data_IF_303262308528
#
_entry.id   IF_303262308528
#
_cell.length_a   1.000
_cell.length_b   1.000
_cell.length_c   1.000
_cell.angle_alpha   90.00
_cell.angle_beta   90.00
_cell.angle_gamma   90.00
#
_symmetry.space_group_name_H-M   'P 1'
#
loop_
_entity.id
_entity.type
_entity.pdbx_description
1 polymer ?
#
# COMPACT_ATOMS: atom_id res chain seq x y z
N UNK A 1 15.85 34.32 14.15
CA UNK A 1 16.03 32.90 15.27
C UNK A 1 15.40 31.28 14.87
N UNK A 2 13.91 31.66 14.82
CA UNK A 2 12.94 30.30 13.84
C UNK A 2 13.85 29.78 12.65
N UNK A 3 13.81 30.77 11.60
CA UNK A 3 14.66 30.21 10.46
C UNK A 3 15.51 29.62 10.34
N UNK A 4 16.81 29.79 11.36
CA UNK A 4 18.06 28.97 11.63
C UNK A 4 18.06 28.05 12.50
N UNK A 5 17.01 27.97 13.28
CA UNK A 5 16.45 26.66 14.25
C UNK A 5 16.10 25.77 13.07
N UNK A 6 14.93 26.07 12.41
CA UNK A 6 14.51 25.40 11.33
C UNK A 6 15.43 24.93 10.29
N UNK A 7 16.30 25.22 9.59
CA UNK A 7 17.29 25.25 9.23
C UNK A 7 18.26 23.72 9.93
N UNK A 8 18.46 23.86 11.30
CA UNK A 8 19.17 23.18 11.70
C UNK A 8 18.73 21.37 11.83
N UNK A 9 17.16 21.93 12.55
CA UNK A 9 16.65 20.69 12.44
C UNK A 9 15.90 20.04 10.97
N UNK A 10 16.23 20.95 9.74
CA UNK A 10 16.05 20.02 8.12
C UNK A 10 17.36 19.45 8.03
N UNK A 11 18.35 19.78 8.43
CA UNK A 11 19.60 19.18 7.99
C UNK A 11 19.73 17.73 8.81
N UNK A 12 19.69 17.77 10.53
CA UNK A 12 19.26 16.28 11.20
C UNK A 12 18.11 15.66 10.37
N UNK A 13 17.51 15.96 10.27
CA UNK A 13 16.42 15.12 9.49
C UNK A 13 16.71 14.39 8.18
N UNK A 14 17.50 14.91 7.39
CA UNK A 14 18.27 14.61 6.10
C UNK A 14 18.95 14.20 6.17
N UNK A 15 19.77 13.89 7.84
CA UNK A 15 21.25 13.40 8.06
C UNK A 15 21.19 11.75 7.72
N UNK A 16 21.94 11.05 6.67
CA UNK A 16 21.66 9.80 6.82
C UNK A 16 22.23 8.83 8.27
N UNK A 17 23.37 9.69 8.70
CA UNK A 17 23.34 9.35 10.27
C UNK A 17 22.18 8.86 10.99
N UNK A 18 21.15 10.34 11.35
CA UNK A 18 20.43 10.01 11.93
C UNK A 18 19.37 9.42 11.41
N UNK A 19 18.81 8.98 10.00
CA UNK A 19 17.81 8.50 9.50
C UNK A 19 18.25 6.48 9.40
N UNK A 20 19.42 6.46 9.27
CA UNK A 20 19.89 5.13 10.05
C UNK A 20 19.89 4.53 11.63
N UNK A 21 19.81 5.75 11.71
CA UNK A 21 19.86 5.32 14.17
C UNK A 21 18.49 5.11 13.97
N UNK A 22 17.79 5.83 13.46
CA UNK A 22 15.85 5.76 12.99
C UNK A 22 15.87 4.74 13.19
N UNK A 23 16.32 4.24 12.09
CA UNK A 23 15.41 2.77 11.25
C UNK A 23 16.39 1.51 11.90
N UNK A 24 17.25 1.64 12.84
CA UNK A 24 17.80 0.83 14.19
C UNK A 24 17.54 0.80 15.22
N UNK A 25 16.61 2.48 15.75
CA UNK A 25 15.93 1.80 16.70
C UNK A 25 14.41 1.41 16.24
N UNK A 26 14.02 1.26 15.19
CA UNK A 26 12.76 0.99 14.89
C UNK A 26 13.18 -0.86 14.69
N UNK A 27 14.19 -1.22 14.22
CA UNK A 27 14.24 -2.61 14.17
C UNK A 27 14.42 -3.14 15.53
N UNK A 28 15.41 -2.77 16.14
CA UNK A 28 15.05 -2.79 18.05
C UNK A 28 13.53 -2.97 18.77
N UNK A 29 12.92 -2.15 18.14
CA UNK A 29 11.36 -2.04 18.72
C UNK A 29 10.65 -3.21 18.49
N UNK A 30 11.07 -3.53 16.89
CA UNK A 30 10.19 -4.73 16.33
C UNK A 30 10.89 -5.92 17.34
N UNK A 31 11.79 -6.04 17.22
CA UNK A 31 12.79 -7.28 18.10
C UNK A 31 12.07 -7.17 19.95
N UNK A 32 12.08 -6.30 20.35
CA UNK A 32 10.99 -6.07 21.67
C UNK A 32 9.46 -6.17 22.18
N UNK A 33 9.05 -6.11 20.50
CA UNK A 33 7.58 -6.90 20.72
C UNK A 33 7.72 -8.30 20.82
N UNK A 34 8.77 -8.36 19.51
CA UNK A 34 8.81 -10.18 19.61
C UNK A 34 9.44 -10.70 20.91
N UNK A 35 9.93 -10.09 21.43
CA UNK A 35 10.67 -10.42 22.72
C UNK A 35 9.36 -10.68 23.83
N UNK A 36 8.54 -9.93 23.66
CA UNK A 36 7.25 -10.05 24.97
C UNK A 36 6.10 -11.10 24.85
N UNK A 37 6.72 -12.14 23.50
CA UNK A 37 5.56 -12.81 23.15
C UNK A 37 6.46 -14.58 23.96
N UNK A 38 7.50 -14.41 24.25
CA UNK A 38 8.12 -15.23 25.35
C UNK A 38 7.71 -14.54 26.99
N UNK A 39 7.56 -16.02 27.73
CA UNK A 39 7.78 -15.88 28.95
C UNK A 39 9.19 -15.65 29.20
N UNK A 40 9.47 -14.31 29.94
CA UNK A 40 10.75 -14.03 30.26
C UNK A 40 10.91 -13.57 32.07
N UNK A 41 11.89 -13.88 32.23
CA UNK A 41 12.45 -13.76 33.61
C UNK A 41 11.86 -11.76 34.40
N UNK A 42 11.60 -11.68 35.79
CA UNK A 42 11.15 -10.66 35.86
C UNK A 42 12.35 -9.46 35.58
N UNK A 43 13.34 -9.63 35.64
CA UNK A 43 14.44 -8.61 35.33
C UNK A 43 14.67 -7.97 33.67
N UNK A 44 14.45 -9.26 33.25
CA UNK A 44 14.07 -9.06 31.56
C UNK A 44 12.77 -8.72 30.80
N UNK A 45 11.78 -8.63 31.83
CA UNK A 45 10.49 -8.00 31.09
C UNK A 45 10.65 -6.72 31.89
N UNK A 46 11.34 -6.19 33.26
CA UNK A 46 11.67 -4.96 33.72
C UNK A 46 12.41 -4.18 32.42
N UNK A 47 13.26 -4.70 32.18
CA UNK A 47 14.44 -4.13 31.07
C UNK A 47 14.02 -3.84 29.83
N UNK A 48 12.59 -4.75 29.42
CA UNK A 48 12.12 -4.43 28.09
C UNK A 48 11.00 -3.19 28.33
N UNK A 49 10.38 -3.39 29.49
CA UNK A 49 9.50 -2.33 29.66
C UNK A 49 10.26 -0.78 29.83
N UNK A 50 11.42 -0.71 30.17
CA UNK A 50 12.51 0.64 30.32
C UNK A 50 12.83 0.85 28.59
N UNK A 51 13.09 -0.24 27.79
CA UNK A 51 13.57 -0.28 26.56
C UNK A 51 12.51 0.80 25.60
N UNK A 52 11.33 -0.13 26.12
CA UNK A 52 10.16 0.27 25.19
C UNK A 52 9.62 2.05 25.90
N UNK A 53 10.03 2.12 26.62
CA UNK A 53 9.57 3.27 27.36
C UNK A 53 10.48 4.44 26.41
N UNK A 54 12.01 3.84 26.32
CA UNK A 54 13.37 4.91 25.87
C UNK A 54 13.27 4.84 24.39
N UNK A 55 11.98 3.87 23.71
CA UNK A 55 12.17 3.29 21.97
C UNK A 55 10.50 4.72 21.91
N UNK A 56 9.69 4.40 22.60
CA UNK A 56 8.92 5.79 22.54
C UNK A 56 9.16 7.47 22.69
N UNK A 57 9.49 7.65 23.92
CA UNK A 57 10.30 8.78 24.15
C UNK A 57 11.46 9.33 23.06
N UNK A 58 12.27 8.55 22.76
CA UNK A 58 12.89 8.91 21.47
C UNK A 58 12.14 9.02 20.24
N UNK A 59 11.00 8.09 19.94
CA UNK A 59 10.23 8.49 18.45
C UNK A 59 9.25 9.84 18.97
N UNK A 60 9.08 10.13 19.81
CA UNK A 60 8.60 11.16 20.83
C UNK A 60 9.10 12.68 19.65
N UNK A 61 10.75 12.41 20.56
CA UNK A 61 11.63 13.40 19.81
C UNK A 61 12.24 13.04 18.53
N UNK A 62 11.94 12.46 17.78
CA UNK A 62 12.04 12.44 16.01
C UNK A 62 10.40 13.02 15.92
N UNK A 63 9.66 12.56 16.05
CA UNK A 63 8.50 13.44 15.56
C UNK A 63 8.59 14.74 15.63
N UNK A 64 8.95 15.24 16.83
CA UNK A 64 9.02 16.99 17.31
C UNK A 64 10.25 17.14 16.41
N UNK A 65 11.41 16.54 15.60
CA UNK A 65 12.28 16.96 15.34
C UNK A 65 11.55 17.34 13.77
N UNK A 66 10.96 16.31 13.18
CA UNK A 66 10.77 16.71 11.92
C UNK A 66 9.37 17.50 11.55
N UNK A 67 8.16 17.33 12.61
CA UNK A 67 7.13 18.93 13.27
C UNK A 67 7.97 19.97 12.90
N UNK A 68 9.15 20.39 13.81
CA UNK A 68 9.99 21.79 13.96
C UNK A 68 10.16 21.82 12.21
N UNK A 69 11.07 20.83 11.61
CA UNK A 69 11.55 21.20 10.30
C UNK A 69 10.75 21.68 9.34
N UNK A 70 9.13 20.98 9.22
CA UNK A 70 8.41 21.07 8.27
C UNK A 70 8.00 22.76 8.46
N UNK A 71 7.64 23.24 7.13
CA UNK A 71 6.88 24.67 7.00
C UNK A 71 5.78 25.19 8.06
N UNK A 72 5.33 24.37 8.77
CA UNK A 72 4.52 24.58 9.79
C UNK A 72 3.53 23.21 9.61
N UNK A 73 2.18 23.73 11.01
CA UNK A 73 1.46 22.62 10.83
C UNK A 73 0.77 21.85 9.84
N UNK A 74 0.24 23.07 8.62
CA UNK A 74 -0.64 23.03 7.36
C UNK A 74 0.39 21.95 6.21
N UNK A 75 1.76 22.47 6.17
CA UNK A 75 2.85 21.73 5.46
C UNK A 75 3.06 19.93 6.28
N UNK A 76 2.94 19.96 8.09
CA UNK A 76 3.03 18.69 8.26
C UNK A 76 1.92 17.61 7.72
N UNK A 77 0.67 18.27 7.99
CA UNK A 77 -0.59 17.28 7.93
C UNK A 77 -1.18 17.32 6.64
N UNK A 78 -0.06 17.47 5.29
CA UNK A 78 -0.89 17.50 4.40
C UNK A 78 0.22 16.33 3.90
N UNK A 79 0.81 15.44 4.16
CA UNK A 79 2.17 14.61 4.27
C UNK A 79 1.15 13.13 4.73
N UNK A 80 1.08 12.63 3.93
CA UNK A 80 0.06 11.19 4.57
C UNK A 80 1.02 10.42 5.04
N UNK A 81 2.26 10.04 5.56
CA UNK A 81 3.53 9.36 6.38
C UNK A 81 3.61 10.09 7.17
N UNK A 82 3.58 11.91 7.40
CA UNK A 82 4.04 12.52 8.65
C UNK A 82 2.80 11.93 9.40
N UNK A 83 1.21 12.23 8.67
CA UNK A 83 0.06 11.65 9.56
C UNK A 83 -0.13 10.66 10.38
N UNK A 84 0.82 9.25 9.59
CA UNK A 84 0.89 8.39 9.84
C UNK A 84 1.52 8.37 11.42
N UNK A 85 3.00 8.55 10.83
CA UNK A 85 3.96 8.53 12.08
C UNK A 85 3.48 9.20 13.94
N UNK A 86 2.70 10.37 13.41
CA UNK A 86 2.17 10.70 14.09
C UNK A 86 0.77 10.60 14.91
N UNK A 87 0.13 9.83 14.47
CA UNK A 87 -1.28 8.50 15.18
C UNK A 87 -0.33 7.87 15.82
N UNK A 88 0.65 6.65 15.11
CA UNK A 88 1.32 5.82 15.99
C UNK A 88 2.39 6.07 17.05
N UNK A 89 3.07 7.60 16.98
CA UNK A 89 3.70 8.25 18.68
C UNK A 89 2.64 8.51 19.19
N UNK A 90 1.36 9.11 18.74
CA UNK A 90 0.84 9.80 19.84
C UNK A 90 -0.19 8.52 20.69
N UNK A 91 -0.09 7.60 19.88
CA UNK A 91 -1.01 5.68 19.77
C UNK A 91 -0.35 5.61 20.92
N UNK A 92 0.89 5.42 20.98
CA UNK A 92 1.76 4.96 22.07
C UNK A 92 2.44 5.23 23.23
N UNK A 93 1.87 7.14 23.28
CA UNK A 93 1.88 7.64 24.43
C UNK A 93 0.61 7.15 25.49
N UNK A 94 -0.88 6.85 25.00
CA UNK A 94 -2.08 6.94 25.45
C UNK A 94 -1.41 5.86 26.80
N UNK A 95 -1.43 6.24 28.28
CA UNK A 95 -1.03 5.52 29.09
C UNK A 95 -2.59 4.80 29.55
N UNK A 96 -2.31 3.38 28.93
CA UNK A 96 -3.60 2.34 28.92
C UNK A 96 -3.97 2.70 30.49
N UNK A 97 -5.57 3.38 30.20
CA UNK A 97 -6.18 2.98 32.11
C UNK A 97 -7.19 2.20 30.83
N UNK A 98 -8.08 1.39 31.98
CA UNK A 98 -9.15 0.78 31.66
C UNK A 98 -9.84 -0.36 30.42
N UNK A 99 -10.56 -0.77 29.84
CA UNK A 99 -11.08 -1.17 28.78
C UNK A 99 -10.20 -0.72 27.38
N UNK A 100 -9.59 -0.49 27.17
CA UNK A 100 -8.99 0.48 26.30
C UNK A 100 -7.55 0.30 25.72
N UNK A 101 -6.57 -0.69 27.30
CA UNK A 101 -5.74 -1.34 27.38
C UNK A 101 -5.04 -1.98 26.08
N UNK A 102 -6.05 -2.80 25.24
CA UNK A 102 -5.75 -3.85 25.03
C UNK A 102 -5.53 -3.43 23.16
N UNK A 103 -6.31 -1.62 22.29
CA UNK A 103 -5.84 -1.55 21.60
C UNK A 103 -4.57 -0.52 21.35
N UNK A 104 -4.36 -0.31 22.73
CA UNK A 104 -3.15 0.60 23.12
C UNK A 104 -1.90 -0.03 23.24
N UNK A 105 -2.08 -1.40 23.70
CA UNK A 105 -1.07 -2.01 23.35
C UNK A 105 -0.81 -2.66 21.96
N UNK A 106 -1.95 -3.02 21.20
CA UNK A 106 -1.74 -3.22 19.98
C UNK A 106 -1.30 -2.23 18.92
N UNK A 107 -1.48 -1.31 19.39
CA UNK A 107 -1.10 0.30 18.60
C UNK A 107 0.71 -0.07 18.01
N UNK A 108 1.22 -0.36 19.72
CA UNK A 108 2.90 -0.70 19.47
C UNK A 108 3.17 -1.52 18.65
N UNK A 109 2.42 -2.49 18.33
CA UNK A 109 2.85 -3.54 16.83
C UNK A 109 3.56 -2.39 15.46
N UNK A 110 2.03 -1.94 15.55
CA UNK A 110 2.04 -0.83 14.17
C UNK A 110 3.23 0.01 14.46
N UNK A 111 3.92 0.23 15.70
CA UNK A 111 4.88 1.12 15.18
C UNK A 111 6.30 0.56 14.35
N UNK A 112 5.91 -0.85 14.25
CA UNK A 112 7.19 -1.36 12.44
C UNK A 112 6.97 -1.02 11.60
N UNK A 113 5.73 -0.52 10.95
CA UNK A 113 5.06 -0.12 10.11
C UNK A 113 5.67 1.36 9.73
N UNK A 114 6.45 1.88 10.79
CA UNK A 114 7.29 3.00 10.81
C UNK A 114 8.35 2.77 9.80
N UNK A 115 8.54 1.96 9.32
CA UNK A 115 9.91 1.30 8.56
C UNK A 115 9.88 1.65 7.29
N UNK A 116 7.97 1.31 6.83
CA UNK A 116 7.77 2.08 5.83
C UNK A 116 7.94 3.76 5.76
N UNK A 117 7.14 4.13 6.62
CA UNK A 117 7.53 5.41 6.85
C UNK A 117 8.28 5.99 6.54
N UNK A 118 10.05 5.66 6.67
CA UNK A 118 11.48 5.95 6.84
C UNK A 118 12.33 5.67 5.95
N UNK A 119 11.96 4.66 5.20
CA UNK A 119 12.39 4.05 3.85
C UNK A 119 11.84 4.43 2.63
N UNK A 120 12.54 4.89 1.50
CA UNK A 120 11.59 5.88 1.02
C UNK A 120 11.02 4.35 -0.53
N UNK A 121 12.14 3.67 -0.24
CA UNK A 121 11.94 2.78 -1.15
C UNK A 121 10.67 1.93 -1.23
N UNK A 122 10.19 1.51 0.14
CA UNK A 122 8.87 0.66 0.98
C UNK A 122 7.94 1.50 0.68
N UNK A 123 7.86 3.17 1.18
CA UNK A 123 6.79 4.08 0.34
C UNK A 123 6.96 4.27 -0.80
N UNK A 124 7.83 4.20 -1.77
CA UNK A 124 7.04 3.74 -3.62
C UNK A 124 6.08 2.47 -3.35
N UNK A 125 6.77 1.58 -3.22
CA UNK A 125 5.99 0.42 -3.72
C UNK A 125 4.23 0.20 -2.42
N UNK A 126 4.68 0.65 -1.38
CA UNK A 126 2.99 0.96 -0.63
C UNK A 126 2.52 2.25 -1.85
N UNK A 127 2.84 3.04 -1.37
CA UNK A 127 2.08 4.29 -2.72
C UNK A 127 1.64 3.64 -4.02
N UNK A 128 2.87 2.66 -4.72
CA UNK A 128 2.13 2.30 -6.50
C UNK A 128 0.96 1.11 -5.79
N UNK A 129 0.91 0.57 -4.40
CA UNK A 129 0.22 -0.57 -4.39
C UNK A 129 -1.01 0.03 -3.93
N UNK A 130 -1.30 1.65 -3.51
CA UNK A 130 -2.45 1.98 -3.48
C UNK A 130 -2.83 2.69 -4.37
N UNK A 131 -1.97 3.07 -5.31
CA UNK A 131 -2.57 3.68 -6.54
C UNK A 131 -3.35 2.80 -7.33
N UNK A 132 -3.24 1.36 -7.30
CA UNK A 132 -3.91 0.33 -7.81
C UNK A 132 -5.43 0.32 -7.37
N UNK A 133 -5.49 0.36 -6.12
CA UNK A 133 -6.53 0.14 -5.42
C UNK A 133 -8.23 0.59 -5.71
N UNK A 134 -8.08 2.47 -6.15
CA UNK A 134 -8.97 3.05 -6.81
C UNK A 134 -9.62 2.62 -7.93
N UNK A 135 -8.47 2.25 -9.22
CA UNK A 135 -8.70 1.70 -10.04
C UNK A 135 -9.46 0.63 -10.56
N UNK A 136 -9.37 -0.28 -9.57
CA UNK A 136 -10.48 -1.54 -9.14
C UNK A 136 -11.70 -1.49 -8.12
N UNK A 137 -11.94 -0.23 -8.00
CA UNK A 137 -13.23 -0.05 -7.02
C UNK A 137 -14.28 -0.65 -7.45
N UNK A 138 -14.80 -0.42 -8.58
CA UNK A 138 -16.00 -1.01 -9.27
C UNK A 138 -15.91 -2.41 -9.79
N UNK A 139 -15.08 -3.41 -9.87
CA UNK A 139 -14.71 -4.62 -9.81
C UNK A 139 -14.97 -5.29 -8.62
N UNK A 140 -14.35 -4.43 -7.51
CA UNK A 140 -14.72 -4.81 -6.14
C UNK A 140 -16.18 -4.66 -6.03
N UNK A 141 -16.59 -3.86 -6.01
CA UNK A 141 -18.10 -3.34 -5.80
C UNK A 141 -18.90 -4.57 -6.54
N UNK A 142 -19.09 -4.89 -7.75
CA UNK A 142 -19.19 -5.61 -8.17
C UNK A 142 -19.00 -7.41 -7.72
N UNK A 143 -17.75 -7.78 -7.25
CA UNK A 143 -17.44 -8.62 -6.19
C UNK A 143 -18.10 -9.06 -5.11
N UNK A 144 -18.18 -7.81 -4.23
CA UNK A 144 -19.22 -7.61 -3.19
C UNK A 144 -20.61 -7.92 -3.58
N UNK A 145 -21.27 -7.50 -4.40
CA UNK A 145 -22.49 -7.62 -4.58
C UNK A 145 -22.85 -9.62 -4.93
N UNK A 146 -22.02 -9.95 -5.62
CA UNK A 146 -22.07 -11.81 -6.08
C UNK A 146 -22.04 -12.55 -5.21
N UNK A 147 -20.55 -12.35 -4.10
CA UNK A 147 -20.66 -12.92 -2.45
C UNK A 147 -21.47 -12.69 -1.76
N UNK A 148 -22.19 -11.21 -1.38
CA UNK A 148 -23.90 -10.96 -1.46
C UNK A 148 -24.48 -12.05 -1.59
N UNK A 149 -25.08 -11.91 -2.68
CA UNK A 149 -26.61 -12.79 -3.11
C UNK A 149 -25.62 -14.28 -3.02
N UNK A 150 -24.92 -14.47 -3.17
CA UNK A 150 -23.88 -16.22 -3.04
C UNK A 150 -24.43 -16.64 -1.87
N UNK A 151 -24.06 -15.66 -0.45
CA UNK A 151 -23.89 -15.81 0.09
C UNK A 151 -25.08 -15.91 1.72
N UNK A 152 -25.94 -14.64 0.83
CA UNK A 152 -28.09 -14.93 1.47
C UNK A 152 -28.47 -16.25 0.48
N UNK A 153 -27.88 -16.41 -0.50
CA UNK A 153 -28.73 -17.84 -1.05
C UNK A 153 -28.10 -19.14 -0.08
N UNK A 154 -26.57 -19.45 0.08
CA UNK A 154 -25.99 -20.33 0.79
C UNK A 154 -26.44 -20.14 2.38
N UNK A 155 -26.88 -19.83 2.94
CA UNK A 155 -27.54 -19.32 4.26
C UNK A 155 -29.03 -19.52 4.40
N UNK A 156 -29.19 -19.70 3.35
CA UNK A 156 -30.94 -19.93 3.26
C UNK A 156 -30.92 -21.13 2.45
N UNK A 157 -29.94 -22.19 2.31
CA UNK A 157 -30.05 -23.32 1.56
C UNK A 157 -29.26 -24.59 2.44
N UNK A 158 -28.02 -23.78 3.09
CA UNK A 158 -27.72 -24.59 3.99
C UNK A 158 -27.04 -24.77 5.21
N UNK A 159 -27.60 -23.88 5.70
CA UNK A 159 -27.56 -23.14 6.88
C UNK A 159 -28.33 -24.98 8.04
N UNK A 160 -28.69 -25.26 7.74
CA UNK A 160 -29.33 -26.40 8.53
C UNK A 160 -28.55 -27.73 8.20
N UNK A 161 -27.61 -28.01 7.47
CA UNK A 161 -26.62 -28.57 7.04
C UNK A 161 -25.62 -28.50 7.93
N UNK A 162 -24.56 -27.23 7.99
CA UNK A 162 -23.24 -26.62 8.27
C UNK A 162 -24.06 -25.75 9.08
N UNK A 163 -24.33 -25.16 10.15
CA UNK A 163 -24.52 -24.21 10.35
C UNK A 163 -23.18 -23.22 10.85
N UNK A 164 -22.21 -24.15 10.96
CA UNK A 164 -20.64 -23.12 10.64
C UNK A 164 -20.20 -22.59 9.41
N UNK A 165 -20.44 -23.05 8.80
CA UNK A 165 -20.23 -22.75 7.26
C UNK A 165 -21.35 -21.66 6.57
N UNK A 166 -22.41 -22.10 7.10
CA UNK A 166 -23.73 -21.53 6.53
C UNK A 166 -24.60 -20.81 7.29
N UNK A 167 -24.30 -20.71 8.58
CA UNK A 167 -25.24 -19.95 9.38
C UNK A 167 -25.77 -18.77 9.33
N UNK A 168 -25.19 -17.69 8.76
CA UNK A 168 -25.32 -16.43 8.82
C UNK A 168 -24.67 -16.11 7.32
N UNK A 169 -25.00 -14.83 6.72
CA UNK A 169 -24.67 -14.06 6.02
C UNK A 169 -23.43 -13.97 5.44
N UNK A 170 -22.83 -13.45 7.00
CA UNK A 170 -21.39 -12.97 6.84
C UNK A 170 -20.71 -14.41 7.35
N UNK A 171 -21.14 -15.46 7.86
CA UNK A 171 -20.21 -16.39 8.06
C UNK A 171 -20.28 -17.44 6.37
N UNK A 172 -21.49 -17.45 5.65
CA UNK A 172 -21.49 -17.30 4.15
C UNK A 172 -20.71 -17.00 3.72
N UNK A 173 -20.01 -15.39 3.82
CA UNK A 173 -19.40 -14.92 3.11
C UNK A 173 -17.62 -14.90 3.28
N UNK A 174 -17.98 -15.58 4.21
CA UNK A 174 -15.90 -16.15 4.99
C UNK A 174 -16.22 -17.78 4.28
N UNK A 175 -17.21 -18.31 4.22
CA UNK A 175 -17.08 -19.73 3.54
C UNK A 175 -16.81 -19.64 1.83
N UNK A 176 -17.55 -18.31 1.43
CA UNK A 176 -17.62 -18.16 -0.49
C UNK A 176 -15.92 -17.80 -0.27
N UNK A 177 -15.52 -17.10 0.44
CA UNK A 177 -13.79 -16.67 0.41
C UNK A 177 -12.99 -17.21 0.26
N UNK A 178 -13.49 -18.57 1.30
CA UNK A 178 -12.04 -19.42 1.10
C UNK A 178 -12.39 -20.28 -0.23
N UNK A 179 -13.32 -20.67 -0.97
CA UNK A 179 -14.09 -21.11 -1.48
C UNK A 179 -13.14 -20.41 -3.22
N UNK A 180 -13.53 -19.17 -3.37
CA UNK A 180 -12.91 -18.39 -4.10
C UNK A 180 -11.51 -18.09 -4.15
N UNK A 181 -11.03 -18.70 -3.04
CA UNK A 181 -9.35 -18.87 -3.24
C UNK A 181 -9.06 -20.44 -3.58
N UNK A 182 -10.02 -21.23 -4.32
CA UNK A 182 -9.84 -22.60 -4.56
C UNK A 182 -9.49 -23.55 -3.40
N UNK A 183 -9.82 -22.95 -2.27
CA UNK A 183 -9.08 -23.79 -0.63
C UNK A 183 -10.54 -24.45 -0.22
N UNK A 184 -10.14 -25.67 0.01
CA UNK A 184 -11.04 -27.05 -0.04
C UNK A 184 -12.50 -26.67 -0.46
N UNK A 185 -12.84 -26.23 -1.29
CA UNK A 185 -14.28 -25.71 -1.67
C UNK A 185 -14.82 -27.50 -2.18
N UNK A 186 -14.24 -28.29 -2.13
CA UNK A 186 -15.06 -29.63 -2.67
C UNK A 186 -15.46 -30.91 -1.46
N UNK A 187 -14.91 -30.02 -0.49
CA UNK A 187 -15.61 -30.76 0.82
C UNK A 187 -16.58 -30.61 1.69
N UNK A 188 -16.71 -28.58 0.99
CA UNK A 188 -17.50 -27.82 1.66
C UNK A 188 -18.80 -28.15 0.19
N UNK A 189 -18.55 -28.69 -0.62
CA UNK A 189 -19.38 -29.09 -1.74
C UNK A 189 -19.96 -30.40 -1.53
N UNK A 190 -19.21 -31.54 -1.30
CA UNK A 190 -19.54 -32.86 -0.82
C UNK A 190 -20.88 -32.91 0.47
N UNK A 191 -19.99 -32.18 1.12
CA UNK A 191 -21.57 -31.92 2.66
C UNK A 191 -22.50 -31.91 2.40
N UNK A 192 -22.47 -30.67 0.97
CA UNK A 192 -23.75 -30.23 0.88
C UNK A 192 -24.33 -30.96 0.13
N UNK A 193 -23.67 -31.86 -1.49
CA UNK A 193 -24.33 -32.54 -2.30
C UNK A 193 -24.76 -33.97 -1.96
N UNK A 194 -24.20 -34.67 -0.32
CA UNK A 194 -24.79 -35.80 0.96
C UNK A 194 -26.52 -35.17 1.23
N UNK A 195 -26.85 -33.98 0.79
CA UNK A 195 -28.19 -33.72 1.09
C UNK A 195 -29.08 -33.16 -0.08
N UNK A 196 -28.46 -32.32 -0.95
CA UNK A 196 -28.80 -31.96 -2.13
C UNK A 196 -28.07 -32.28 -2.99
N UNK A 197 -28.19 -33.11 -3.90
CA UNK A 197 -27.47 -33.92 -5.03
C UNK A 197 -26.43 -33.12 -6.02
N UNK A 198 -27.98 -31.53 -6.71
CA UNK A 198 -27.01 -31.08 -7.88
C UNK A 198 -26.33 -29.71 -6.75
N UNK A 199 -26.16 -29.67 -5.59
CA UNK A 199 -25.67 -28.53 -4.80
C UNK A 199 -24.20 -27.92 -5.31
N UNK A 200 -23.33 -29.17 -6.56
CA UNK A 200 -22.25 -28.54 -6.82
C UNK A 200 -22.80 -27.37 -8.05
N UNK A 201 -23.26 -27.27 -8.43
CA UNK A 201 -24.05 -26.38 -9.48
C UNK A 201 -23.94 -24.88 -8.20
N UNK A 202 -24.31 -24.37 -7.49
CA UNK A 202 -24.41 -23.58 -6.77
C UNK A 202 -22.48 -23.28 -6.69
N UNK A 203 -21.68 -24.45 -6.61
CA UNK A 203 -20.17 -24.18 -6.30
C UNK A 203 -19.59 -23.71 -7.74
N UNK A 204 -19.75 -24.64 -8.75
CA UNK A 204 -19.14 -24.01 -10.18
C UNK A 204 -19.56 -22.99 -10.49
N UNK A 205 -20.79 -22.53 -10.23
CA UNK A 205 -21.64 -21.20 -10.52
C UNK A 205 -20.49 -20.35 -10.08
N UNK A 206 -20.91 -20.14 -9.01
CA UNK A 206 -19.80 -19.32 -8.29
C UNK A 206 -18.53 -18.94 -8.48
N UNK A 207 -17.57 -19.97 -8.43
CA UNK A 207 -16.40 -20.08 -9.19
C UNK A 207 -15.60 -19.72 -10.29
N UNK A 208 -16.44 -20.24 -11.01
CA UNK A 208 -17.09 -19.40 -12.69
C UNK A 208 -16.87 -17.94 -12.67
N UNK A 209 -18.05 -17.42 -12.43
CA UNK A 209 -18.21 -15.77 -12.38
C UNK A 209 -17.48 -15.41 -11.38
N UNK A 210 -16.81 -15.72 -10.51
CA UNK A 210 -15.65 -15.14 -9.37
C UNK A 210 -13.81 -15.05 -9.75
N UNK A 211 -13.95 -16.71 -10.68
CA UNK A 211 -12.60 -16.74 -11.52
C UNK A 211 -12.66 -15.76 -12.81
N UNK A 212 -13.80 -15.45 -13.42
CA UNK A 212 -14.33 -14.92 -14.45
C UNK A 212 -13.85 -13.24 -14.38
N UNK A 213 -14.43 -13.12 -13.00
CA UNK A 213 -14.38 -11.42 -12.50
C UNK A 213 -13.13 -10.95 -12.54
N UNK A 214 -12.26 -11.99 -11.46
CA UNK A 214 -11.03 -12.12 -11.56
C UNK A 214 -9.68 -11.87 -12.58
N UNK A 215 -9.96 -12.70 -13.46
CA UNK A 215 -9.18 -12.79 -14.61
C UNK A 215 -9.25 -11.32 -15.26
N UNK A 216 -11.08 -10.85 -15.74
CA UNK A 216 -11.04 -9.77 -16.30
C UNK A 216 -10.52 -8.70 -15.99
N UNK A 217 -10.41 -8.21 -14.63
CA UNK A 217 -9.76 -7.51 -13.28
C UNK A 217 -8.00 -7.33 -13.32
N UNK A 218 -7.44 -8.73 -13.93
CA UNK A 218 -6.40 -9.00 -13.83
C UNK A 218 -5.55 -8.37 -15.35
N UNK A 219 -6.72 -8.76 -16.27
CA UNK A 219 -6.02 -8.73 -17.48
C UNK A 219 -6.68 -7.16 -17.73
N UNK A 220 -7.27 -6.62 -17.45
CA UNK A 220 -7.95 -4.65 -17.38
C UNK A 220 -6.81 -4.13 -16.93
N UNK A 221 -6.03 -4.45 -15.62
CA UNK A 221 -5.07 -3.85 -14.49
C UNK A 221 -3.68 -3.88 -15.32
N UNK A 222 -3.56 -5.15 -16.47
CA UNK A 222 -2.24 -5.08 -17.47
C UNK A 222 -2.72 -4.45 -17.78
N UNK A 223 -4.12 -4.56 -18.92
CA UNK A 223 -4.18 -3.48 -20.28
C UNK A 223 -3.61 -2.12 -19.57
N UNK A 224 -3.53 -1.72 -18.81
CA UNK A 224 -4.13 -0.70 -18.06
C UNK A 224 -2.54 0.06 -18.15
N UNK A 225 -1.67 -0.55 -17.21
CA UNK A 225 -0.16 -0.55 -16.91
C UNK A 225 0.49 -0.63 -18.61
N UNK A 226 -0.28 -1.36 -19.67
CA UNK A 226 0.82 -1.44 -20.60
C UNK A 226 0.41 -0.28 -21.31
N UNK A 227 -0.92 -0.22 -21.23
CA UNK A 227 -1.26 1.37 -22.25
C UNK A 227 -0.85 2.45 -21.87
N UNK A 228 -0.75 2.22 -20.68
CA UNK A 228 0.34 3.68 -20.17
C UNK A 228 1.61 3.81 -20.28
N UNK A 229 2.12 2.79 -20.22
CA UNK A 229 3.65 2.43 -21.20
C UNK A 229 3.88 2.68 -22.04
N UNK A 230 2.89 2.53 -23.54
CA UNK A 230 2.55 2.89 -24.73
C UNK A 230 2.62 4.04 -25.08
N UNK A 231 1.91 4.97 -24.20
CA UNK A 231 1.65 6.52 -24.27
C UNK A 231 2.80 7.13 -24.20
N UNK A 232 3.22 6.56 -22.38
CA UNK A 232 5.05 7.29 -21.81
C UNK A 232 5.71 7.48 -23.18
N UNK A 233 6.07 5.83 -23.83
CA UNK A 233 6.92 5.86 -24.72
C UNK A 233 6.41 6.88 -26.48
N UNK A 234 5.36 6.91 -26.57
CA UNK A 234 5.16 7.66 -28.08
C UNK A 234 5.02 9.45 -27.46
N UNK A 235 4.54 9.53 -26.05
CA UNK A 235 5.23 11.22 -25.85
C UNK A 235 6.28 11.60 -25.98
N UNK A 236 7.78 10.75 -25.33
CA UNK A 236 9.18 10.49 -25.13
C UNK A 236 9.29 11.05 -27.02
N UNK A 237 9.21 9.61 -27.92
CA UNK A 237 9.46 10.14 -29.12
C UNK A 237 8.95 11.22 -29.81
N UNK A 238 8.01 11.45 -29.39
CA UNK A 238 6.86 13.04 -30.14
C UNK A 238 7.68 14.29 -29.92
N UNK A 239 8.39 14.19 -28.65
CA UNK A 239 8.93 15.32 -27.70
C UNK A 239 10.42 15.36 -28.83
N UNK A 240 11.35 14.51 -29.12
CA UNK A 240 11.84 14.45 -29.66
C UNK A 240 12.22 14.87 -31.17
N UNK A 241 11.04 14.49 -31.69
CA UNK A 241 10.66 14.77 -32.90
C UNK A 241 10.44 16.10 -32.90
N UNK A 242 9.90 16.78 -31.95
CA UNK A 242 9.38 18.05 -32.10
C UNK A 242 10.08 19.36 -31.56
N UNK A 243 11.15 18.82 -31.08
CA UNK A 243 11.90 20.18 -30.73
C UNK A 243 12.33 20.55 -31.79
N UNK A 244 12.40 22.15 -31.60
CA UNK A 244 12.86 22.60 -32.91
C UNK A 244 13.88 22.65 -33.29
N UNK A 245 14.30 22.59 -34.38
CA UNK A 245 15.65 22.59 -34.71
C UNK A 245 16.19 23.60 -34.44
N UNK A 246 17.75 23.00 -33.89
CA UNK A 246 18.25 24.36 -32.74
C UNK A 246 19.10 25.47 -34.04
N UNK A 247 18.59 26.61 -33.29
CA UNK A 247 19.54 27.84 -34.34
C UNK A 247 20.53 27.27 -34.93
N UNK A 248 21.48 26.96 -34.72
CA UNK A 248 22.66 26.15 -35.44
C UNK A 248 22.26 25.13 -36.65
N UNK A 249 21.37 24.26 -36.44
CA UNK A 249 20.95 23.36 -37.65
C UNK A 249 20.60 23.79 -38.93
N UNK A 250 19.16 25.05 -38.52
CA UNK A 250 18.58 25.80 -39.20
C UNK A 250 19.53 26.72 -39.98
N UNK A 251 20.43 27.27 -39.22
CA UNK A 251 21.28 27.95 -40.08
C UNK A 251 22.55 27.18 -40.86
N UNK A 252 22.79 26.03 -40.74
CA UNK A 252 23.16 25.26 -42.00
C UNK A 252 22.62 24.17 -42.73
N UNK A 253 21.93 24.55 -42.29
CA UNK A 253 20.77 23.70 -43.87
C UNK A 253 20.23 25.01 -44.71
N UNK A 254 20.71 26.37 -44.41
CA UNK A 254 20.21 27.69 -45.35
C UNK A 254 21.40 27.68 -45.57
N UNK A 255 22.68 27.45 -45.00
CA UNK A 255 24.05 27.76 -45.80
C UNK A 255 23.98 26.59 -46.99
N UNK A 256 23.85 24.91 -46.89
CA UNK A 256 23.75 24.51 -47.80
C UNK A 256 22.70 24.61 -49.22
N UNK A 257 21.77 24.88 -48.51
CA UNK A 257 20.61 25.32 -49.61
C UNK A 257 21.55 26.76 -50.34
N UNK A 258 21.69 27.49 -49.98
CA UNK A 258 22.62 28.63 -50.66
C UNK A 258 23.82 28.38 -51.51
N UNK A 259 24.41 27.17 -51.25
CA UNK A 259 25.69 26.66 -51.75
C UNK A 259 24.70 25.92 -53.48
N UNK A 260 23.74 24.87 -52.86
CA UNK A 260 23.21 24.06 -54.05
C UNK A 260 22.63 25.19 -55.14
N UNK A 261 22.21 26.18 -54.71
CA UNK A 261 21.51 27.37 -55.41
C UNK A 261 22.17 27.86 -56.27
N UNK A 262 23.47 28.47 -56.08
CA UNK A 262 24.56 28.19 -56.42
C UNK A 262 25.12 27.59 -57.56
N UNK A 263 25.50 26.40 -57.04
CA UNK A 263 26.00 25.20 -57.63
C UNK A 263 25.35 25.16 -59.14
N UNK A 264 23.26 25.14 -58.66
CA UNK A 264 22.38 25.21 -60.01
C UNK A 264 22.57 26.08 -60.99
N UNK A 265 23.11 27.39 -60.51
CA UNK A 265 23.16 28.83 -61.24
C UNK A 265 24.62 29.03 -61.88
N UNK A 266 25.30 28.27 -61.69
CA UNK A 266 26.41 27.83 -62.56
C UNK A 266 26.46 26.65 -63.49
N UNK A 267 25.06 25.59 -63.11
CA UNK A 267 25.26 24.61 -64.32
C UNK A 267 24.36 25.13 -65.34
N UNK A 268 23.74 25.94 -65.33
CA UNK A 268 23.06 27.02 -66.63
C UNK A 268 24.03 28.01 -67.03
#
# INVERSE_FOLDING_TARGET
>A
MLSQLQQLFQRIDKSKIFQSFVIAVIVISALTVGAHTYSLHPTAELALHWMDLGITVFFLVELVIRFIASRGFKDFFTKGWNIFDFIIVVGSLYPAAGSTIFIARLLRIFRVLRLVSMIPELRLLVNSLLKAIPQMGYIALLMFVIFYIYAAMGSMLFADINPVLWGDVSISMLTLFRIATFEDWTDVMYETMAVYELSWIFYLTFIFLTAFVFLNMMVGAILEVMSEEHRNAREEQTSDADMPATKGQIAQLQAEMAELKQLLKEKQ
#
